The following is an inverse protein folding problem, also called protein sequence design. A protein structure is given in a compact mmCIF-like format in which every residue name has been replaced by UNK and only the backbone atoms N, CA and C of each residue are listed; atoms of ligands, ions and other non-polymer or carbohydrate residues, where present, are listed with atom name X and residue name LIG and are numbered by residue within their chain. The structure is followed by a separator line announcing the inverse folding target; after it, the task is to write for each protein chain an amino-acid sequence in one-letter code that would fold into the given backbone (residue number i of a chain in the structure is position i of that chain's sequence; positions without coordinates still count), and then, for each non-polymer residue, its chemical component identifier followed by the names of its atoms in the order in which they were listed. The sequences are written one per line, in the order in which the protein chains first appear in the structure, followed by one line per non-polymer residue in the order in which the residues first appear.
data_IF_768701582070
#
_entry.id   IF_768701582070
#
_cell.length_a   1.000
_cell.length_b   1.000
_cell.length_c   1.000
_cell.angle_alpha   90.00
_cell.angle_beta   90.00
_cell.angle_gamma   90.00
#
_symmetry.space_group_name_H-M   'P 1'
#
loop_
_entity.id
_entity.type
_entity.pdbx_description
1 polymer ?
#
# COMPACT_ATOMS: atom_id res chain seq x y z
N UNK A 1 -7.65 -18.90 4.93
CA UNK A 1 -7.48 -17.46 4.36
C UNK A 1 -8.66 -16.97 3.40
N UNK A 2 -9.02 -16.15 4.03
CA UNK A 2 -10.39 -15.11 3.50
C UNK A 2 -10.06 -13.95 3.58
N UNK A 3 -8.99 -13.26 3.55
CA UNK A 3 -8.32 -12.49 4.33
C UNK A 3 -8.70 -11.15 2.66
N UNK A 4 -9.42 -9.85 2.63
CA UNK A 4 -9.31 -9.20 1.60
C UNK A 4 -9.91 -9.65 0.65
N UNK A 5 -11.22 -10.05 0.33
CA UNK A 5 -11.81 -10.72 -0.41
C UNK A 5 -12.91 -10.55 -1.08
N UNK A 6 -13.05 -9.26 0.22
CA UNK A 6 -15.17 -8.09 -0.44
C UNK A 6 -16.07 -9.39 0.14
N UNK A 7 -16.03 -9.81 0.75
CA UNK A 7 -17.24 -10.96 1.94
C UNK A 7 -18.09 -9.70 2.31
N UNK A 8 -19.32 -9.91 2.12
CA UNK A 8 -20.46 -9.41 3.17
C UNK A 8 -21.19 -10.33 3.55
N UNK A 9 -21.00 -11.56 3.81
CA UNK A 9 -21.84 -12.26 5.03
C UNK A 9 -20.54 -13.27 5.24
N UNK A 10 -21.03 -13.83 6.16
CA UNK A 10 -19.88 -15.36 6.80
C UNK A 10 -21.29 -16.23 7.55
N UNK A 11 -21.19 -16.82 6.81
CA UNK A 11 -22.66 -17.73 7.48
C UNK A 11 -22.60 -18.71 8.28
N UNK A 12 -23.89 -19.03 9.26
CA UNK A 12 -23.55 -19.48 10.89
C UNK A 12 -23.40 -20.96 10.10
N UNK A 13 -23.28 -21.35 9.23
CA UNK A 13 -22.68 -22.94 9.09
C UNK A 13 -21.11 -22.95 8.72
N UNK A 14 -20.22 -21.87 9.10
CA UNK A 14 -19.02 -22.02 9.65
C UNK A 14 -18.92 -22.70 11.01
N UNK A 15 -19.99 -22.55 11.53
CA UNK A 15 -19.57 -23.01 13.06
C UNK A 15 -19.72 -24.56 12.92
N UNK A 16 -20.13 -24.69 11.81
CA UNK A 16 -20.09 -26.42 11.99
C UNK A 16 -18.84 -27.16 11.57
N UNK A 17 -17.94 -26.20 11.17
CA UNK A 17 -16.44 -26.69 10.99
C UNK A 17 -16.00 -27.25 12.03
N UNK A 18 -15.15 -28.13 11.87
CA UNK A 18 -14.28 -28.60 13.40
C UNK A 18 -13.41 -28.28 13.60
N UNK A 19 -13.53 -26.48 14.08
CA UNK A 19 -12.53 -25.95 14.89
C UNK A 19 -13.01 -25.36 16.18
N UNK A 20 -11.86 -25.67 16.93
CA UNK A 20 -12.56 -25.21 18.10
C UNK A 20 -11.35 -23.16 18.26
N UNK A 21 -12.86 -23.09 18.51
CA UNK A 21 -12.57 -21.44 17.94
C UNK A 21 -12.27 -20.55 19.44
N UNK A 22 -11.79 -21.62 20.64
CA UNK A 22 -11.66 -21.19 22.01
C UNK A 22 -10.33 -21.85 22.41
N UNK A 23 -9.82 -22.71 21.96
CA UNK A 23 -8.42 -23.17 21.84
C UNK A 23 -7.12 -22.09 22.68
N UNK A 24 -7.18 -22.70 23.35
CA UNK A 24 -5.56 -22.39 24.29
C UNK A 24 -4.53 -23.21 24.51
N UNK A 25 -5.00 -24.49 24.16
CA UNK A 25 -3.72 -25.47 24.60
C UNK A 25 -2.94 -25.82 23.46
N UNK A 26 -1.86 -25.36 24.18
CA UNK A 26 -0.30 -25.15 23.31
C UNK A 26 -0.20 -23.63 22.46
N UNK A 27 -1.07 -22.35 22.80
CA UNK A 27 -0.59 -21.87 22.06
C UNK A 27 -0.99 -21.67 20.44
N UNK A 28 -1.80 -22.82 20.21
CA UNK A 28 -2.51 -22.71 19.03
C UNK A 28 -3.49 -22.30 19.11
N UNK A 29 -3.33 -21.04 18.11
CA UNK A 29 -4.83 -20.27 17.85
C UNK A 29 -5.60 -20.84 16.24
N UNK A 30 -7.05 -20.53 16.47
CA UNK A 30 -7.23 -21.10 14.87
C UNK A 30 -6.83 -20.41 13.97
N UNK A 31 -6.45 -20.96 12.79
CA UNK A 31 -6.23 -20.43 12.17
C UNK A 31 -7.46 -19.71 10.78
N UNK A 32 -7.73 -18.62 11.00
CA UNK A 32 -9.19 -18.48 10.67
C UNK A 32 -8.98 -17.11 10.23
N UNK A 33 -8.31 -16.66 9.21
CA UNK A 33 -8.40 -14.69 9.46
C UNK A 33 -9.15 -14.16 7.80
N UNK A 34 -10.10 -13.38 8.35
CA UNK A 34 -11.34 -13.07 7.44
C UNK A 34 -11.47 -11.21 7.05
N UNK A 35 -10.22 -10.86 8.09
CA UNK A 35 -9.98 -8.77 7.79
C UNK A 35 -9.94 -8.68 6.55
N UNK A 36 -10.04 -7.44 6.44
CA UNK A 36 -10.00 -6.79 5.40
C UNK A 36 -11.35 -7.12 4.11
N UNK A 37 -12.21 -7.13 4.96
CA UNK A 37 -13.79 -7.49 4.39
C UNK A 37 -14.50 -7.09 4.95
N UNK A 38 -16.06 -6.73 4.36
CA UNK A 38 -17.53 -6.38 4.22
C UNK A 38 -18.32 -6.71 5.26
N UNK A 39 -17.55 -7.47 6.23
CA UNK A 39 -18.53 -8.55 7.02
C UNK A 39 -19.35 -7.78 7.90
N UNK A 40 -19.36 -6.57 8.43
CA UNK A 40 -19.93 -5.73 9.43
C UNK A 40 -20.44 -6.21 10.50
N UNK A 41 -21.87 -6.59 10.42
CA UNK A 41 -22.63 -7.37 11.45
C UNK A 41 -23.12 -8.63 10.84
N UNK A 42 -22.26 -9.36 9.89
CA UNK A 42 -22.64 -10.76 9.44
C UNK A 42 -21.79 -11.76 9.54
N UNK A 43 -20.79 -11.73 10.56
CA UNK A 43 -20.43 -12.54 10.81
C UNK A 43 -21.17 -13.90 12.15
N UNK A 44 -20.46 -15.02 11.61
CA UNK A 44 -20.84 -16.05 12.21
C UNK A 44 -20.71 -15.88 14.00
N UNK A 45 -22.03 -16.57 14.50
CA UNK A 45 -21.29 -16.56 16.47
C UNK A 45 -20.08 -17.19 16.84
N UNK A 46 -19.86 -18.11 16.53
CA UNK A 46 -18.97 -18.92 17.01
C UNK A 46 -17.68 -17.87 16.41
N UNK A 47 -18.05 -17.24 15.69
CA UNK A 47 -16.61 -16.08 15.35
C UNK A 47 -16.21 -14.70 16.00
N UNK A 48 -17.44 -14.42 16.34
CA UNK A 48 -17.82 -13.05 17.04
C UNK A 48 -17.81 -13.63 18.68
N UNK A 49 -18.09 -14.77 19.07
CA UNK A 49 -18.20 -14.84 20.53
C UNK A 49 -16.85 -15.73 20.67
N UNK A 50 -16.29 -15.86 20.03
CA UNK A 50 -15.00 -16.34 20.34
C UNK A 50 -13.83 -15.54 20.79
N UNK A 51 -12.81 -16.15 22.28
CA UNK A 51 -11.98 -15.37 23.20
C UNK A 51 -11.11 -14.73 22.16
N UNK A 52 -10.70 -15.68 21.02
CA UNK A 52 -9.48 -14.93 19.81
C UNK A 52 -9.84 -14.08 18.98
N UNK A 53 -11.44 -13.70 18.66
CA UNK A 53 -12.19 -12.74 18.46
C UNK A 53 -11.29 -10.91 18.34
N UNK A 54 -10.61 -10.23 18.00
CA UNK A 54 -9.89 -9.37 17.79
C UNK A 54 -10.82 -7.84 16.95
N UNK A 55 -10.64 -7.01 16.88
CA UNK A 55 -10.83 -5.93 16.34
C UNK A 55 -9.96 -4.88 16.06
N UNK A 56 -8.66 -5.84 16.67
CA UNK A 56 -7.53 -4.83 16.30
C UNK A 56 -6.87 -4.97 15.41
N UNK A 57 -5.50 -4.22 14.70
CA UNK A 57 -4.81 -4.07 13.90
C UNK A 57 -3.35 -4.70 14.46
N UNK A 58 -3.20 -4.53 15.73
CA UNK A 58 -1.97 -5.30 16.23
C UNK A 58 -1.69 -6.77 15.57
N UNK A 59 -0.91 -6.71 14.76
CA UNK A 59 -0.90 -8.01 13.92
C UNK A 59 0.91 -8.51 14.89
N UNK A 60 0.64 -9.16 15.97
CA UNK A 60 1.05 -10.13 16.38
C UNK A 60 1.62 -11.33 15.20
N UNK A 61 3.04 -11.36 15.05
CA UNK A 61 3.61 -12.50 14.05
C UNK A 61 3.51 -13.73 13.99
N UNK A 62 2.45 -14.14 13.91
CA UNK A 62 2.06 -15.51 13.78
C UNK A 62 0.49 -16.25 14.28
N UNK A 63 -0.08 -15.51 14.66
CA UNK A 63 -1.39 -15.64 15.16
C UNK A 63 -2.08 -14.80 13.99
N UNK A 64 -3.12 -15.48 13.40
CA UNK A 64 -4.20 -15.15 12.63
C UNK A 64 -5.53 -14.75 13.66
N UNK A 65 -5.54 -14.46 13.90
CA UNK A 65 -6.99 -13.50 14.78
C UNK A 65 -8.33 -13.24 13.99
N UNK A 66 -9.31 -13.56 14.03
CA UNK A 66 -10.02 -13.35 13.26
C UNK A 66 -10.02 -11.26 13.25
N UNK A 67 -9.65 -11.23 12.35
CA UNK A 67 -9.50 -9.58 11.97
C UNK A 67 -10.60 -9.40 11.54
N UNK A 68 -10.94 -8.03 12.08
CA UNK A 68 -11.35 -6.74 12.02
C UNK A 68 -10.59 -5.59 12.32
N UNK A 69 -10.34 -4.79 10.87
CA UNK A 69 -11.73 -4.09 10.53
C UNK A 69 -12.31 -5.01 9.59
N UNK A 70 -13.65 -4.44 9.17
CA UNK A 70 -14.32 -4.61 8.04
C UNK A 70 -14.80 -3.18 7.32
N UNK A 71 -14.65 -2.96 5.84
CA UNK A 71 -15.25 -1.94 5.54
C UNK A 71 -16.63 -1.86 5.64
N UNK A 72 -16.77 -1.07 6.88
CA UNK A 72 -18.07 -1.24 7.05
C UNK A 72 -19.09 0.36 6.75
N UNK A 73 -18.48 1.40 6.43
CA UNK A 73 -19.44 2.48 6.27
C UNK A 73 -19.58 2.64 4.18
N UNK A 74 -20.80 2.13 4.28
CA UNK A 74 -20.82 2.43 2.36
C UNK A 74 -21.42 4.19 2.56
N UNK A 75 -21.15 4.57 3.60
CA UNK A 75 -21.62 6.45 3.44
C UNK A 75 -20.71 7.08 3.57
N UNK A 76 -19.50 6.70 3.82
CA UNK A 76 -18.63 7.39 3.94
C UNK A 76 -17.23 6.93 3.53
N UNK A 77 -16.77 7.53 2.39
CA UNK A 77 -15.53 7.21 2.02
C UNK A 77 -14.33 7.77 3.04
N UNK A 78 -14.61 7.32 3.99
CA UNK A 78 -13.22 6.90 4.67
C UNK A 78 -12.15 5.75 4.56
N UNK A 79 -11.46 6.56 3.41
CA UNK A 79 -10.49 5.15 3.16
C UNK A 79 -9.72 6.12 4.80
N UNK A 80 -9.76 5.31 5.54
CA UNK A 80 -9.25 5.37 6.67
C UNK A 80 -8.05 5.56 6.28
N UNK A 81 -7.48 6.55 6.59
CA UNK A 81 -5.81 6.96 6.09
C UNK A 81 -4.47 5.83 6.93
N UNK A 82 -4.89 5.50 7.90
CA UNK A 82 -3.97 4.36 8.28
C UNK A 82 -3.78 3.61 7.70
N UNK A 83 -4.95 2.84 7.04
CA UNK A 83 -4.65 1.57 6.05
C UNK A 83 -4.31 2.22 4.96
N UNK A 84 -3.80 3.04 4.37
CA UNK A 84 -3.12 3.02 3.27
C UNK A 84 -1.93 2.44 3.01
N UNK A 85 -1.78 1.26 1.66
CA UNK A 85 -0.60 0.41 2.12
C UNK A 85 0.76 1.83 2.30
N UNK A 86 1.97 1.19 2.96
CA UNK A 86 3.05 2.17 3.08
C UNK A 86 3.32 2.54 1.56
N UNK A 87 2.87 2.61 0.71
CA UNK A 87 3.44 2.61 -0.58
C UNK A 87 2.45 4.30 -0.89
N UNK A 88 4.26 5.02 -1.33
CA UNK A 88 4.32 6.15 -1.85
C UNK A 88 3.60 6.26 -3.18
N UNK A 89 2.66 7.41 -3.83
CA UNK A 89 2.52 7.90 -4.89
C UNK A 89 3.02 8.33 -5.61
N UNK A 90 2.93 8.34 -7.01
CA UNK A 90 4.18 9.45 -8.24
C UNK A 90 3.15 9.01 -9.28
N UNK A 91 2.88 10.59 -9.25
CA UNK A 91 1.88 11.28 -10.25
C UNK A 91 2.31 10.56 -11.99
N UNK A 92 1.79 10.55 -12.81
CA UNK A 92 2.69 10.78 -14.15
C UNK A 92 3.38 12.18 -14.29
N UNK A 93 4.33 12.19 -15.30
CA UNK A 93 5.03 13.31 -15.89
C UNK A 93 3.91 14.06 -16.22
N UNK A 94 4.28 15.53 -16.19
CA UNK A 94 3.52 16.78 -16.77
C UNK A 94 4.67 18.21 -17.01
N UNK A 95 4.17 18.63 -18.18
CA UNK A 95 4.31 18.26 -19.32
C UNK A 95 4.70 16.70 -19.96
N UNK A 96 4.42 15.98 -20.91
CA UNK A 96 4.76 14.94 -21.14
C UNK A 96 4.49 14.76 -22.57
N UNK A 97 4.97 14.51 -23.48
CA UNK A 97 5.99 15.57 -23.88
C UNK A 97 6.54 16.55 -23.39
N UNK A 98 7.66 17.15 -22.91
CA UNK A 98 8.26 17.88 -22.35
C UNK A 98 9.67 18.73 -22.58
N UNK A 99 9.33 20.26 -22.56
CA UNK A 99 10.58 21.11 -22.89
C UNK A 99 10.96 22.28 -22.06
N UNK A 100 11.41 22.46 -21.64
CA UNK A 100 12.87 21.74 -20.89
C UNK A 100 12.67 20.70 -19.44
N UNK A 101 11.90 21.28 -18.80
CA UNK A 101 11.30 20.87 -17.77
C UNK A 101 10.16 19.89 -17.41
N UNK A 102 9.92 18.97 -16.90
CA UNK A 102 9.31 17.96 -16.44
C UNK A 102 8.67 18.16 -14.77
N UNK A 103 7.83 17.97 -14.28
CA UNK A 103 7.52 17.83 -13.06
C UNK A 103 6.31 16.56 -12.80
N UNK A 104 6.58 15.69 -11.60
CA UNK A 104 5.91 14.76 -10.83
C UNK A 104 5.48 15.48 -9.95
N UNK A 105 4.41 14.58 -9.17
CA UNK A 105 4.05 15.42 -7.88
C UNK A 105 3.82 13.50 -7.04
N UNK A 106 5.05 13.56 -6.02
CA UNK A 106 5.03 12.90 -4.98
C UNK A 106 4.50 12.69 -3.62
N UNK A 107 3.24 12.19 -3.65
CA UNK A 107 2.34 11.57 -2.14
C UNK A 107 3.33 10.82 -1.36
N UNK A 108 3.57 10.94 -0.26
CA UNK A 108 4.31 10.72 1.29
C UNK A 108 3.30 10.41 1.80
N UNK A 109 2.84 8.73 2.45
CA UNK A 109 1.97 8.81 3.12
C UNK A 109 2.62 8.86 4.63
N UNK A 110 4.10 8.68 5.32
CA UNK A 110 4.92 8.72 6.43
C UNK A 110 6.25 9.32 5.50
N UNK A 111 6.75 9.71 6.67
CA UNK A 111 8.24 10.32 6.43
C UNK A 111 9.13 9.38 6.31
N UNK A 112 10.10 9.36 5.09
CA UNK A 112 10.75 8.59 4.77
C UNK A 112 12.36 8.60 3.65
N UNK A 113 12.76 7.73 3.98
CA UNK A 113 14.03 8.07 2.97
C UNK A 113 13.79 7.61 1.90
N UNK A 114 14.56 8.50 0.88
CA UNK A 114 14.26 7.66 -0.83
C UNK A 114 15.50 8.17 -2.05
N UNK A 115 15.88 7.59 -2.80
CA UNK A 115 16.42 7.66 -3.52
C UNK A 115 15.44 8.09 -5.19
N UNK A 116 15.93 9.17 -6.10
CA UNK A 116 15.62 9.84 -7.24
C UNK A 116 16.85 10.02 -8.08
N UNK A 117 16.32 9.23 -9.06
CA UNK A 117 17.45 8.96 -9.95
C UNK A 117 16.43 8.95 -11.37
N UNK A 118 17.73 9.55 -12.93
CA UNK A 118 17.16 9.63 -14.07
C UNK A 118 18.01 8.24 -14.21
N UNK A 119 17.35 7.76 -15.59
CA UNK A 119 18.40 6.40 -16.46
C UNK A 119 17.70 7.15 -17.86
N UNK A 120 18.73 6.92 -18.80
CA UNK A 120 18.51 6.88 -19.77
C UNK A 120 17.49 5.10 -20.78
N UNK A 121 17.70 5.38 -22.02
CA UNK A 121 16.99 3.90 -22.48
C UNK A 121 18.03 2.67 -22.43
N UNK A 122 19.21 3.02 -21.99
CA UNK A 122 19.54 1.88 -22.07
C UNK A 122 20.22 1.52 -20.55
N UNK A 123 19.33 2.72 -19.40
CA UNK A 123 19.28 1.81 -18.07
C UNK A 123 20.78 2.47 -17.06
N UNK A 124 21.70 3.50 -17.81
CA UNK A 124 22.66 4.14 -17.41
C UNK A 124 22.06 5.25 -16.45
N UNK A 125 22.52 5.80 -14.94
CA UNK A 125 22.20 6.27 -14.44
C UNK A 125 22.35 7.73 -15.08
N UNK A 126 21.69 8.82 -15.46
CA UNK A 126 22.55 9.95 -16.19
C UNK A 126 22.06 11.09 -15.25
N UNK A 127 21.34 11.25 -13.56
CA UNK A 127 21.28 11.67 -13.31
C UNK A 127 20.61 11.55 -11.51
N UNK A 128 21.32 12.08 -10.61
CA UNK A 128 20.91 11.91 -9.16
C UNK A 128 20.07 12.96 -8.82
N UNK A 129 19.03 13.13 -8.38
CA UNK A 129 17.68 14.24 -8.01
C UNK A 129 17.64 14.14 -6.32
N UNK A 130 18.12 12.74 -5.93
CA UNK A 130 18.38 12.78 -4.37
C UNK A 130 19.00 11.73 -3.88
N UNK A 131 19.62 11.17 -2.91
CA UNK A 131 20.40 9.97 -2.49
C UNK A 131 19.79 9.93 -1.13
N UNK A 132 19.12 9.22 -0.53
CA UNK A 132 19.30 8.72 0.93
C UNK A 132 18.05 10.04 1.70
N UNK A 133 17.67 10.46 0.89
CA UNK A 133 17.07 11.99 1.08
C UNK A 133 15.70 11.72 2.59
N UNK A 134 15.73 12.47 3.09
CA UNK A 134 14.10 12.50 3.96
C UNK A 134 13.20 12.96 3.40
N UNK A 135 12.04 12.66 3.04
CA UNK A 135 10.90 13.29 2.56
C UNK A 135 9.83 12.77 3.99
N UNK A 136 9.25 14.24 4.08
CA UNK A 136 8.23 14.41 5.03
C UNK A 136 7.02 13.86 4.26
N UNK A 137 6.06 13.12 5.51
CA UNK A 137 4.79 13.54 5.09
C UNK A 137 3.86 14.55 4.29
N UNK A 138 3.32 14.19 3.48
CA UNK A 138 2.98 15.00 2.36
C UNK A 138 2.81 15.25 0.54
N UNK A 139 2.81 16.43 0.25
CA UNK A 139 2.74 16.45 -1.16
C UNK A 139 3.94 16.79 -1.52
N UNK A 140 4.74 16.33 -2.32
CA UNK A 140 6.34 17.11 -3.01
C UNK A 140 5.93 17.09 -4.30
N UNK A 141 6.77 18.26 -5.08
CA UNK A 141 6.77 18.32 -6.53
C UNK A 141 8.11 18.15 -6.29
N UNK A 142 8.40 17.07 -7.84
CA UNK A 142 9.67 16.97 -8.52
C UNK A 142 9.94 17.44 -9.52
N UNK A 143 10.81 17.95 -9.56
CA UNK A 143 11.13 19.35 -11.14
C UNK A 143 12.36 18.53 -11.67
N UNK A 144 12.43 17.89 -12.93
CA UNK A 144 13.59 17.89 -13.38
C UNK A 144 13.73 18.82 -14.68
N UNK A 145 15.25 18.98 -15.10
CA UNK A 145 15.28 20.08 -16.01
C UNK A 145 16.05 19.61 -17.50
N UNK A 146 16.32 19.21 -18.23
CA UNK A 146 16.84 18.33 -19.35
C UNK A 146 17.83 19.45 -20.53
N UNK A 147 17.97 20.63 -20.17
CA UNK A 147 18.73 21.52 -20.51
C UNK A 147 20.11 20.90 -21.32
N UNK A 148 20.98 20.34 -20.70
CA UNK A 148 22.02 19.52 -21.31
C UNK A 148 21.74 18.50 -22.17
N UNK A 149 20.59 17.72 -22.07
CA UNK A 149 20.66 15.90 -22.19
C UNK A 149 20.06 16.02 -23.67
N UNK A 150 20.19 14.81 -24.84
CA UNK A 150 19.39 15.14 -26.00
C UNK A 150 17.57 14.98 -25.98
N UNK A 151 17.27 15.28 -26.74
CA UNK A 151 15.87 14.59 -27.15
C UNK A 151 15.69 13.24 -27.22
N UNK A 152 14.80 12.70 -26.24
CA UNK A 152 14.83 10.75 -26.42
C UNK A 152 13.89 10.84 -24.86
N UNK A 153 13.90 9.72 -24.90
CA UNK A 153 13.38 8.89 -23.92
C UNK A 153 13.84 8.67 -22.28
N UNK A 154 13.62 8.92 -21.46
CA UNK A 154 14.19 8.91 -19.84
C UNK A 154 13.37 8.40 -18.80
N UNK A 155 13.57 7.59 -17.79
CA UNK A 155 13.04 7.21 -16.80
C UNK A 155 13.37 7.73 -15.78
N UNK A 156 12.60 8.29 -14.57
CA UNK A 156 12.42 8.75 -13.25
C UNK A 156 12.23 7.37 -12.22
N UNK A 157 13.09 7.38 -11.35
CA UNK A 157 13.15 6.12 -10.48
C UNK A 157 13.20 6.41 -9.27
N UNK A 158 12.02 6.07 -8.78
CA UNK A 158 11.24 6.62 -6.86
C UNK A 158 11.99 5.49 -6.61
N UNK A 159 12.53 5.35 -4.90
CA UNK A 159 13.02 3.96 -4.36
C UNK A 159 12.88 4.42 -3.01
N UNK A 160 12.34 3.82 -2.25
CA UNK A 160 12.71 3.83 -0.35
C UNK A 160 13.50 2.87 0.14
N UNK A 161 13.43 1.49 -0.94
CA UNK A 161 14.32 0.53 -0.49
C UNK A 161 13.63 -0.63 -0.36
N UNK A 162 12.20 -0.65 -0.18
CA UNK A 162 11.28 -1.59 0.02
C UNK A 162 10.76 -1.32 -1.19
N UNK A 163 10.14 -0.12 -1.92
CA UNK A 163 9.26 -0.44 -3.23
C UNK A 163 10.00 0.56 -3.97
N UNK A 164 9.82 0.09 -5.20
CA UNK A 164 10.23 0.77 -6.55
C UNK A 164 9.22 1.39 -7.44
N UNK A 165 9.13 3.02 -7.70
CA UNK A 165 7.88 3.21 -8.87
C UNK A 165 9.02 4.12 -9.95
N UNK A 166 8.61 3.47 -11.24
CA UNK A 166 9.30 4.37 -12.52
C UNK A 166 8.35 5.30 -13.38
N UNK A 167 8.47 5.84 -14.23
CA UNK A 167 7.62 6.59 -14.92
C UNK A 167 8.97 7.47 -16.11
N UNK A 168 7.74 7.02 -17.34
CA UNK A 168 8.96 7.08 -18.19
C UNK A 168 8.10 8.78 -18.73
N UNK A 169 9.49 9.55 -19.12
CA UNK A 169 9.46 11.07 -19.63
C UNK A 169 10.05 10.71 -21.35
N UNK A 170 9.49 12.00 -21.78
CA UNK A 170 9.71 12.20 -23.21
C UNK A 170 10.04 13.62 -23.29
N UNK A 171 11.38 13.47 -23.75
CA UNK A 171 12.19 14.78 -23.80
C UNK A 171 12.20 14.98 -25.22
N UNK A 172 11.40 16.49 -25.70
CA UNK A 172 12.01 17.18 -27.49
C UNK A 172 12.56 18.57 -26.89
N UNK A 173 13.49 18.65 -27.74
CA UNK A 173 14.27 19.93 -27.66
C UNK A 173 13.44 20.68 -28.74
#
# INVERSE_FOLDING_TARGET
WLFNNNLETLPDCFCNMNIDWNNDDNGGYPYFAIGANNLCDSVASCVSESDHFELSLDQFYYSFPVYSPQDCDSTTTYIDKDFLPYQYNVSAPYPNPFNPAVTLDLNIPYDRKMDVRIYDIMGNEIETISRNAIYEKGLHSIVWRADNYPSGVYYIKFSDGLDVRIRKMIFIK
#
